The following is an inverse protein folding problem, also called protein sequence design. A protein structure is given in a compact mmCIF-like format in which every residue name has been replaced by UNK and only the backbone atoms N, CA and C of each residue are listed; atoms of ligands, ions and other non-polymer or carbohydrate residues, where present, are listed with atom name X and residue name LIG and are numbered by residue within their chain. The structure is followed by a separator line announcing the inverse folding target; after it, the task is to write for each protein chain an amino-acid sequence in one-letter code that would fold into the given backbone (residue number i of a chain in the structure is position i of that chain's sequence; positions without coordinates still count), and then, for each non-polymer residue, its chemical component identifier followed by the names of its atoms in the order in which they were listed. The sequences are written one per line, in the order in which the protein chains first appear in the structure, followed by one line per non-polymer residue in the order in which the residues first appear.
data_IF_148225975239
#
_entry.id   IF_148225975239
#
_cell.length_a   1.000
_cell.length_b   1.000
_cell.length_c   1.000
_cell.angle_alpha   90.00
_cell.angle_beta   90.00
_cell.angle_gamma   90.00
#
_symmetry.space_group_name_H-M   'P 1'
#
loop_
_entity.id
_entity.type
_entity.pdbx_description
1 polymer ?
#
# COMPACT_ATOMS: atom_id res chain seq x y z
N UNK A 1 30.47 85.23 -11.91
CA UNK A 1 29.37 85.31 -11.08
C UNK A 1 28.67 83.88 -11.18
N UNK A 2 29.15 82.59 -10.31
CA UNK A 2 28.59 82.49 -9.17
C UNK A 2 27.64 81.73 -9.32
N UNK A 3 27.10 80.92 -8.29
CA UNK A 3 27.44 80.25 -6.94
C UNK A 3 26.11 81.21 -5.96
N UNK A 4 25.24 80.53 -5.58
CA UNK A 4 24.72 80.74 -4.53
C UNK A 4 23.85 82.20 -5.02
N UNK A 5 21.81 81.58 -4.98
CA UNK A 5 21.18 81.61 -3.90
C UNK A 5 19.74 81.50 -4.77
N UNK A 6 18.79 80.45 -4.80
CA UNK A 6 18.05 80.12 -3.19
C UNK A 6 16.88 81.17 -3.23
N UNK A 7 15.77 80.97 -3.89
CA UNK A 7 14.45 81.55 -3.30
C UNK A 7 13.28 80.73 -3.89
N UNK A 8 13.17 79.80 -3.04
CA UNK A 8 11.20 79.15 -2.53
C UNK A 8 10.59 79.87 -3.82
N UNK A 9 9.82 79.24 -4.05
CA UNK A 9 8.55 78.54 -3.49
C UNK A 9 7.16 78.39 -3.97
N UNK A 10 7.01 76.93 -3.58
CA UNK A 10 6.12 76.02 -3.99
C UNK A 10 4.93 76.27 -4.96
N UNK A 11 4.50 75.66 -5.96
CA UNK A 11 3.02 74.97 -6.21
C UNK A 11 2.21 75.88 -7.59
N UNK A 12 1.44 75.69 -8.07
CA UNK A 12 1.30 73.91 -8.84
C UNK A 12 0.77 73.93 -10.21
N UNK A 13 0.87 73.00 -10.77
CA UNK A 13 -0.63 72.76 -11.92
C UNK A 13 -0.18 72.98 -13.98
N UNK A 14 -0.90 71.83 -14.39
CA UNK A 14 -0.79 71.88 -16.22
C UNK A 14 0.58 72.02 -16.89
N UNK A 15 0.75 71.38 -17.90
CA UNK A 15 0.21 70.44 -18.87
C UNK A 15 2.13 69.76 -19.42
N UNK A 16 1.45 68.58 -20.16
CA UNK A 16 0.31 67.70 -20.30
C UNK A 16 1.35 66.49 -21.39
N UNK A 17 0.21 64.88 -21.63
CA UNK A 17 0.89 63.99 -22.54
C UNK A 17 1.98 63.79 -22.94
N UNK A 18 2.83 62.84 -23.42
CA UNK A 18 2.29 61.26 -24.00
C UNK A 18 3.76 60.51 -23.28
N UNK A 19 2.89 59.54 -22.78
CA UNK A 19 3.43 57.85 -23.21
C UNK A 19 2.36 57.18 -23.05
N UNK A 20 2.68 55.95 -23.95
CA UNK A 20 1.92 55.39 -24.49
C UNK A 20 0.72 54.13 -23.40
N UNK A 21 -0.52 53.95 -23.59
CA UNK A 21 -0.95 53.09 -22.98
C UNK A 21 -1.31 51.99 -24.10
N UNK A 22 -0.80 51.06 -24.02
CA UNK A 22 -0.39 49.33 -24.24
C UNK A 22 -1.66 48.82 -23.17
N UNK A 23 -2.78 48.82 -24.44
CA UNK A 23 -3.35 47.73 -23.08
C UNK A 23 -3.14 46.28 -23.77
N UNK A 24 -2.71 45.59 -22.74
CA UNK A 24 -2.24 44.50 -22.47
C UNK A 24 -3.66 43.96 -22.16
N UNK A 25 -4.44 42.95 -22.53
CA UNK A 25 -5.78 42.07 -22.21
C UNK A 25 -5.20 41.73 -21.39
N UNK A 26 -6.01 41.69 -19.70
CA UNK A 26 -5.97 41.13 -18.90
C UNK A 26 -6.28 39.39 -18.90
N UNK A 27 -5.50 38.65 -19.97
CA UNK A 27 -5.37 37.30 -19.43
C UNK A 27 -4.33 36.59 -18.89
N UNK A 28 -4.69 36.79 -17.03
CA UNK A 28 -4.25 36.36 -16.21
C UNK A 28 -5.34 35.02 -16.16
N UNK A 29 -4.96 34.22 -17.28
CA UNK A 29 -4.79 32.77 -17.21
C UNK A 29 -4.00 32.33 -16.06
N UNK A 30 -4.37 32.54 -14.83
CA UNK A 30 -2.90 31.67 -13.61
C UNK A 30 -2.99 30.33 -14.20
N UNK A 31 -2.51 30.08 -15.53
CA UNK A 31 -1.79 28.39 -15.87
C UNK A 31 -1.31 28.00 -14.50
N UNK A 32 -1.64 27.01 -13.70
CA UNK A 32 -1.75 26.40 -12.88
C UNK A 32 -0.56 25.71 -13.44
N UNK A 33 0.47 25.82 -13.18
CA UNK A 33 1.97 24.74 -13.62
C UNK A 33 2.16 24.02 -12.55
N UNK A 34 0.85 23.14 -12.72
CA UNK A 34 0.58 21.44 -11.89
C UNK A 34 2.01 20.85 -11.90
N UNK A 35 2.40 20.69 -10.17
CA UNK A 35 3.51 19.67 -10.31
C UNK A 35 3.24 18.21 -10.74
N UNK A 36 2.12 18.21 -10.53
CA UNK A 36 1.63 17.01 -11.66
C UNK A 36 0.28 17.12 -12.41
N UNK A 37 0.17 16.11 -13.12
CA UNK A 37 -1.68 16.34 -14.13
C UNK A 37 -2.32 15.04 -14.30
N UNK A 38 -3.27 14.31 -14.50
CA UNK A 38 -3.66 13.62 -14.15
C UNK A 38 -3.40 12.85 -16.21
N UNK A 39 -3.10 11.95 -16.40
CA UNK A 39 -3.05 11.78 -18.29
C UNK A 39 -4.01 11.32 -18.67
N UNK A 40 -4.93 11.05 -18.11
CA UNK A 40 -6.45 10.91 -18.91
C UNK A 40 -6.65 9.29 -19.54
N UNK A 41 -5.46 8.63 -19.36
CA UNK A 41 -6.06 6.80 -19.19
C UNK A 41 -5.94 6.43 -17.89
N UNK A 42 -7.40 5.24 -18.38
CA UNK A 42 -7.59 4.71 -16.94
C UNK A 42 -7.54 3.30 -17.34
N UNK A 43 -7.47 2.17 -16.33
CA UNK A 43 -8.07 0.64 -16.43
C UNK A 43 -8.30 0.13 -15.19
N UNK A 44 -9.60 -0.82 -15.16
CA UNK A 44 -9.97 -1.42 -13.66
C UNK A 44 -9.65 -2.97 -14.17
N UNK A 45 -9.20 -3.25 -12.70
CA UNK A 45 -9.07 -4.99 -12.75
C UNK A 45 -9.46 -5.04 -11.42
N UNK A 46 -10.38 -6.47 -10.87
CA UNK A 46 -10.70 -7.36 -9.67
C UNK A 46 -9.61 -8.13 -9.17
N UNK A 47 -9.40 -8.03 -7.91
CA UNK A 47 -8.49 -8.89 -7.06
C UNK A 47 -9.05 -9.83 -6.32
N UNK A 48 -8.72 -11.38 -6.21
CA UNK A 48 -9.21 -12.35 -5.24
C UNK A 48 -8.12 -12.33 -4.80
N UNK A 49 -7.77 -12.22 -3.22
CA UNK A 49 -7.28 -11.72 -2.00
C UNK A 49 -6.96 -13.23 -1.49
N UNK A 50 -7.73 -13.85 -0.64
CA UNK A 50 -7.64 -15.56 -0.42
C UNK A 50 -8.32 -16.12 -1.11
N UNK A 51 -8.65 -16.35 -2.48
CA UNK A 51 -8.83 -17.52 -3.24
C UNK A 51 -10.11 -18.24 -3.40
N UNK A 52 -10.92 -17.70 -2.49
CA UNK A 52 -12.53 -18.02 -2.30
C UNK A 52 -13.66 -17.54 -3.61
N UNK A 53 -13.04 -17.19 -4.71
CA UNK A 53 -13.33 -16.85 -6.09
C UNK A 53 -14.68 -15.66 -5.83
N UNK A 54 -14.66 -14.92 -4.91
CA UNK A 54 -15.22 -13.80 -4.96
C UNK A 54 -14.15 -12.15 -5.09
N UNK A 55 -14.09 -11.34 -5.30
CA UNK A 55 -13.27 -9.67 -5.26
C UNK A 55 -13.14 -9.16 -3.78
N UNK A 56 -11.77 -9.24 -3.41
CA UNK A 56 -11.50 -8.38 -2.27
C UNK A 56 -11.15 -7.11 -2.44
N UNK A 57 -10.79 -6.39 -3.81
CA UNK A 57 -10.79 -5.36 -3.88
C UNK A 57 -11.07 -5.16 -5.59
N UNK A 58 -11.81 -4.17 -5.82
CA UNK A 58 -12.02 -3.37 -7.61
C UNK A 58 -10.39 -2.10 -7.53
N UNK A 59 -9.46 -2.61 -8.04
CA UNK A 59 -8.59 -1.76 -7.98
C UNK A 59 -8.81 -0.36 -9.88
N UNK A 60 -8.57 0.98 -9.85
CA UNK A 60 -8.60 1.54 -10.77
C UNK A 60 -7.16 1.60 -10.44
N UNK A 61 -6.39 1.56 -11.94
CA UNK A 61 -5.54 2.17 -12.64
C UNK A 61 -5.34 3.85 -13.39
N UNK A 62 -4.59 4.63 -12.87
CA UNK A 62 -5.12 5.78 -12.79
C UNK A 62 -3.60 6.43 -13.49
N UNK A 63 -3.21 6.72 -14.72
CA UNK A 63 -1.93 7.67 -15.29
C UNK A 63 -1.74 8.93 -15.01
N UNK A 64 -0.41 9.10 -14.54
CA UNK A 64 -0.69 10.49 -13.54
C UNK A 64 0.75 11.01 -14.97
N UNK A 65 1.05 12.17 -15.13
CA UNK A 65 2.12 13.12 -15.49
C UNK A 65 2.92 13.72 -14.25
N UNK A 66 3.74 13.39 -13.64
CA UNK A 66 4.49 13.92 -12.76
C UNK A 66 5.79 15.16 -13.50
N UNK A 67 5.87 16.37 -13.28
CA UNK A 67 6.51 17.64 -13.84
C UNK A 67 7.54 18.05 -12.44
N UNK A 68 7.19 17.82 -11.55
CA UNK A 68 8.66 17.94 -10.22
C UNK A 68 8.38 17.06 -9.22
N UNK A 69 9.85 16.45 -8.63
CA UNK A 69 9.43 15.53 -7.78
C UNK A 69 9.17 15.73 -6.50
N UNK A 70 8.49 15.01 -5.75
CA UNK A 70 7.55 15.17 -4.83
C UNK A 70 6.30 14.24 -4.44
N UNK A 71 6.02 14.54 -3.46
CA UNK A 71 4.97 13.49 -2.62
C UNK A 71 3.37 14.12 -3.24
N UNK A 72 2.89 12.70 -3.95
CA UNK A 72 1.74 13.01 -4.42
C UNK A 72 0.55 12.30 -3.71
N UNK A 73 -0.50 12.51 -3.68
CA UNK A 73 -2.22 11.67 -3.58
C UNK A 73 -3.06 11.73 -4.22
N UNK A 74 -3.49 10.61 -4.90
CA UNK A 74 -4.38 10.85 -5.82
C UNK A 74 -5.63 10.30 -5.00
N UNK A 75 -7.23 10.90 -4.61
CA UNK A 75 -8.07 10.50 -4.60
C UNK A 75 -9.26 10.58 -5.67
N UNK A 76 -10.17 9.52 -5.06
CA UNK A 76 -11.35 9.22 -6.11
C UNK A 76 -12.32 8.24 -5.78
N UNK A 77 -13.66 8.62 -6.49
CA UNK A 77 -15.08 8.06 -5.62
C UNK A 77 -15.47 6.74 -6.77
N UNK A 78 -15.94 5.77 -6.23
CA UNK A 78 -17.36 4.94 -7.39
C UNK A 78 -18.40 5.29 -6.94
N UNK A 79 -19.69 5.93 -8.08
CA UNK A 79 -20.83 5.52 -7.91
C UNK A 79 -21.18 4.86 -9.03
N UNK A 80 -22.61 4.75 -8.55
CA UNK A 80 -23.48 4.01 -9.51
C UNK A 80 -23.75 4.87 -10.88
N UNK A 81 -24.56 4.49 -11.84
CA UNK A 81 -24.70 4.81 -12.84
C UNK A 81 -26.34 5.79 -12.63
N UNK A 82 -26.56 6.03 -11.14
CA UNK A 82 -27.68 6.76 -10.71
C UNK A 82 -27.11 7.73 -9.92
N UNK A 83 -26.03 8.20 -10.36
CA UNK A 83 -25.33 8.93 -9.31
C UNK A 83 -25.28 8.81 -8.06
N UNK A 84 -25.15 7.88 -7.19
CA UNK A 84 -24.89 7.54 -6.08
C UNK A 84 -23.63 7.03 -5.42
N UNK A 85 -23.19 7.72 -4.94
CA UNK A 85 -21.60 6.94 -3.89
C UNK A 85 -21.45 5.64 -3.50
N UNK A 86 -20.58 5.00 -4.04
CA UNK A 86 -20.54 3.11 -3.16
C UNK A 86 -19.23 3.45 -2.03
N UNK A 87 -18.15 4.02 -2.88
CA UNK A 87 -17.21 3.77 -1.79
C UNK A 87 -15.88 4.40 -2.75
N UNK A 88 -15.08 4.78 -1.70
CA UNK A 88 -14.05 5.92 -2.40
C UNK A 88 -12.37 5.10 -1.91
N UNK A 89 -11.61 5.65 -2.99
CA UNK A 89 -10.25 5.22 -2.39
C UNK A 89 -9.24 6.46 -2.76
N UNK A 90 -8.14 5.95 -1.92
CA UNK A 90 -6.73 7.22 -2.08
C UNK A 90 -5.49 6.62 -2.06
N UNK A 91 -4.49 6.85 -3.15
CA UNK A 91 -3.38 6.53 -3.40
C UNK A 91 -2.36 7.77 -2.94
N UNK A 92 -1.49 7.15 -2.65
CA UNK A 92 -0.05 8.21 -2.25
C UNK A 92 1.06 7.69 -2.31
N UNK A 93 2.06 8.61 -3.17
CA UNK A 93 3.70 8.11 -3.43
C UNK A 93 4.35 9.17 -3.67
N UNK A 94 5.87 8.90 -3.44
CA UNK A 94 6.77 10.01 -3.89
C UNK A 94 7.26 9.55 -5.55
N UNK A 95 6.96 10.41 -6.04
CA UNK A 95 7.13 10.20 -7.71
C UNK A 95 8.27 11.41 -8.02
N UNK A 96 9.19 11.33 -9.58
CA UNK A 96 9.79 12.05 -9.98
C UNK A 96 9.65 12.39 -10.78
N UNK A 97 9.92 13.21 -11.93
CA UNK A 97 9.17 13.52 -13.22
C UNK A 97 9.08 12.48 -14.37
N UNK A 98 7.66 12.64 -14.09
CA UNK A 98 7.98 11.45 -15.41
C UNK A 98 5.63 10.79 -15.66
N UNK A 99 5.60 9.75 -16.56
CA UNK A 99 4.47 9.63 -16.29
C UNK A 99 4.69 7.90 -15.31
N UNK A 100 3.65 7.93 -14.42
CA UNK A 100 3.38 7.10 -13.29
C UNK A 100 2.16 6.50 -13.04
N UNK A 101 1.81 5.14 -12.83
CA UNK A 101 0.36 4.46 -12.13
C UNK A 101 0.57 5.29 -10.98
N UNK A 102 -0.79 5.16 -10.83
CA UNK A 102 -1.41 5.69 -9.12
C UNK A 102 -2.50 4.75 -9.10
N UNK A 103 -3.01 3.77 -7.79
CA UNK A 103 -3.71 2.81 -7.94
C UNK A 103 -4.96 2.81 -6.48
N UNK A 104 -5.85 3.72 -7.17
CA UNK A 104 -7.07 3.53 -6.70
C UNK A 104 -7.80 1.99 -6.26
N UNK A 105 -7.24 1.39 -4.82
CA UNK A 105 -7.49 0.58 -4.82
C UNK A 105 -9.18 0.68 -3.67
N UNK A 106 -9.90 0.11 -4.44
CA UNK A 106 -11.64 0.25 -3.68
C UNK A 106 -12.04 -1.06 -2.85
N UNK A 107 -12.10 -0.87 -2.09
CA UNK A 107 -12.52 -2.01 -0.51
C UNK A 107 -14.09 -2.90 -1.41
N UNK A 108 -13.73 -4.01 -1.66
CA UNK A 108 -14.82 -5.05 -1.72
C UNK A 108 -15.79 -5.37 -1.01
N UNK A 109 -15.31 -5.48 0.12
CA UNK A 109 -16.30 -5.44 1.15
C UNK A 109 -17.20 -4.46 1.63
N UNK A 110 -17.18 -3.07 0.70
CA UNK A 110 -18.03 -1.85 1.01
C UNK A 110 -18.37 -1.95 -0.25
N UNK A 111 -18.24 -2.42 -1.67
CA UNK A 111 -19.10 -2.80 -2.92
C UNK A 111 -20.29 -3.56 -2.27
N UNK A 112 -19.96 -4.70 -1.78
CA UNK A 112 -20.76 -5.73 -1.67
C UNK A 112 -22.01 -5.46 -0.67
N UNK A 113 -21.83 -4.55 0.77
CA UNK A 113 -22.71 -3.97 1.84
C UNK A 113 -23.40 -3.02 1.65
N UNK A 114 -22.79 -2.24 0.09
CA UNK A 114 -23.65 -1.22 -0.74
C UNK A 114 -24.89 -1.85 -1.58
N UNK A 115 -24.97 -3.05 -2.03
CA UNK A 115 -25.83 -3.31 -2.66
C UNK A 115 -26.29 -3.35 -4.16
N UNK A 116 -24.81 -2.41 -4.40
CA UNK A 116 -25.34 -1.84 -5.75
C UNK A 116 -24.28 -2.36 -6.94
N UNK A 117 -24.77 -2.84 -7.99
CA UNK A 117 -24.44 -3.13 -8.96
C UNK A 117 -23.85 -2.07 -9.64
N UNK A 118 -22.34 -2.45 -10.37
CA UNK A 118 -21.61 -2.00 -11.80
C UNK A 118 -22.66 -1.71 -13.02
N UNK A 119 -21.92 -1.14 -13.99
CA UNK A 119 -20.30 -0.71 -13.88
C UNK A 119 -20.56 0.83 -13.30
N UNK A 120 -19.39 0.82 -12.71
CA UNK A 120 -19.07 1.80 -11.69
C UNK A 120 -18.46 3.29 -12.38
N UNK A 121 -18.99 4.65 -12.22
CA UNK A 121 -18.06 5.70 -13.03
C UNK A 121 -17.06 6.24 -11.87
N UNK A 122 -16.08 6.50 -12.21
CA UNK A 122 -15.02 7.15 -11.44
C UNK A 122 -15.56 8.33 -11.27
N UNK A 123 -15.57 9.22 -10.51
CA UNK A 123 -16.26 10.45 -10.05
C UNK A 123 -14.83 11.43 -9.41
N UNK A 124 -15.13 12.37 -8.78
CA UNK A 124 -14.63 13.23 -7.86
C UNK A 124 -12.85 13.12 -7.66
N UNK A 125 -12.61 12.33 -8.81
CA UNK A 125 -10.65 12.25 -9.00
C UNK A 125 -10.12 14.16 -9.24
N UNK A 126 -9.30 13.93 -7.39
CA UNK A 126 -8.41 15.03 -7.54
C UNK A 126 -7.28 14.59 -6.90
N UNK A 127 -5.89 14.79 -7.90
CA UNK A 127 -4.71 14.54 -7.69
C UNK A 127 -3.83 16.19 -7.05
N UNK A 128 -3.24 15.87 -6.13
CA UNK A 128 -2.63 17.19 -5.03
C UNK A 128 -1.34 16.63 -4.71
N UNK A 129 0.16 17.50 -4.75
CA UNK A 129 0.70 17.33 -4.37
C UNK A 129 0.89 17.82 -2.77
N UNK A 130 1.87 17.42 -2.10
CA UNK A 130 2.35 17.63 -0.20
C UNK A 130 1.05 16.34 0.11
N UNK A 131 1.45 16.99 1.70
CA UNK A 131 0.64 16.05 2.59
C UNK A 131 0.15 16.73 3.82
N UNK A 132 -0.82 15.98 4.82
CA UNK A 132 -1.21 16.95 5.50
C UNK A 132 -0.42 17.74 6.53
N UNK A 133 0.63 17.29 6.84
CA UNK A 133 1.56 17.25 7.70
C UNK A 133 2.15 19.09 6.41
N UNK A 134 3.02 18.81 5.44
CA UNK A 134 3.37 19.59 5.11
C UNK A 134 2.88 20.71 3.83
N UNK A 135 0.90 20.62 4.18
CA UNK A 135 0.06 21.43 3.16
C UNK A 135 -0.23 20.72 1.70
N UNK A 136 -1.38 20.35 1.61
CA UNK A 136 -1.71 19.41 0.19
C UNK A 136 -2.70 20.74 -0.76
N UNK A 137 -1.69 20.81 -1.89
CA UNK A 137 -1.97 21.27 -2.86
C UNK A 137 -2.88 20.92 -3.91
N UNK A 138 -3.98 21.03 -4.47
CA UNK A 138 -4.46 20.58 -5.75
C UNK A 138 -3.60 20.65 -6.87
N UNK A 139 -3.27 19.73 -7.69
CA UNK A 139 -2.74 19.98 -9.16
C UNK A 139 -3.72 20.02 -10.45
N UNK A 140 -4.47 19.04 -10.07
CA UNK A 140 -5.42 18.33 -10.63
C UNK A 140 -6.47 17.65 -10.25
N UNK A 141 -7.97 17.77 -11.49
CA UNK A 141 -9.15 17.00 -11.08
C UNK A 141 -10.15 16.77 -12.33
N UNK A 142 -11.15 15.37 -11.65
CA UNK A 142 -11.40 14.86 -12.95
C UNK A 142 -13.27 14.59 -12.13
N UNK A 143 -14.14 15.64 -12.29
CA UNK A 143 -15.49 15.39 -12.13
C UNK A 143 -16.06 14.35 -12.40
N UNK A 144 -15.60 13.83 -13.71
CA UNK A 144 -15.96 12.41 -14.06
C UNK A 144 -14.76 11.50 -15.00
N UNK A 145 -13.85 10.74 -14.35
CA UNK A 145 -12.96 10.00 -15.10
C UNK A 145 -12.92 9.01 -16.37
N UNK A 146 -13.49 8.20 -15.46
CA UNK A 146 -13.73 6.72 -16.28
C UNK A 146 -15.13 6.46 -15.81
N UNK A 147 -15.13 5.32 -16.79
CA UNK A 147 -16.41 4.13 -16.05
C UNK A 147 -15.70 2.78 -16.53
N UNK A 148 -16.20 1.79 -15.37
CA UNK A 148 -15.38 0.26 -15.03
C UNK A 148 -16.07 -0.36 -15.87
N UNK A 149 -15.87 -1.67 -16.45
CA UNK A 149 -16.42 -2.97 -16.25
C UNK A 149 -17.68 -3.23 -15.34
N UNK A 150 -18.27 -3.48 -16.30
CA UNK A 150 -19.51 -4.70 -15.33
C UNK A 150 -18.64 -5.29 -14.34
N UNK A 151 -19.81 -5.01 -13.03
CA UNK A 151 -19.29 -6.37 -11.94
C UNK A 151 -20.60 -6.12 -11.28
N UNK A 152 -20.92 -7.20 -10.53
CA UNK A 152 -22.23 -7.26 -9.50
C UNK A 152 -21.35 -6.79 -8.13
N UNK A 153 -22.17 -6.40 -7.08
CA UNK A 153 -21.89 -6.09 -6.05
C UNK A 153 -21.70 -7.36 -5.31
N UNK A 154 -22.38 -8.79 -5.80
CA UNK A 154 -22.43 -10.05 -5.27
C UNK A 154 -21.14 -10.50 -5.97
N UNK A 155 -20.44 -9.83 -6.51
CA UNK A 155 -19.15 -10.97 -6.96
C UNK A 155 -18.14 -10.33 -5.91
N UNK A 156 -18.19 -9.36 -4.66
CA UNK A 156 -17.21 -8.88 -3.74
C UNK A 156 -17.39 -9.10 -2.60
N UNK A 157 -16.49 -9.44 -1.60
CA UNK A 157 -16.42 -9.65 -0.40
C UNK A 157 -15.50 -9.01 0.20
N UNK A 158 -15.28 -8.92 1.85
CA UNK A 158 -14.30 -8.91 2.64
C UNK A 158 -13.14 -9.96 2.43
N UNK A 159 -11.77 -9.89 2.60
CA UNK A 159 -11.30 -10.95 2.39
C UNK A 159 -11.08 -11.92 3.93
N UNK A 160 -11.78 -12.97 3.60
CA UNK A 160 -11.80 -13.66 4.96
C UNK A 160 -10.45 -14.62 5.23
N UNK A 161 -9.99 -13.82 6.56
CA UNK A 161 -9.01 -14.50 7.31
C UNK A 161 -9.06 -15.69 7.02
N UNK A 162 -8.05 -16.11 5.47
CA UNK A 162 -7.92 -17.81 5.66
C UNK A 162 -6.57 -18.06 6.53
N UNK A 163 -7.34 -18.65 7.61
CA UNK A 163 -6.74 -19.37 9.45
C UNK A 163 -6.15 -20.32 8.96
N UNK A 164 -5.17 -20.83 8.91
CA UNK A 164 -4.88 -22.48 9.60
C UNK A 164 -4.34 -22.13 10.70
N UNK A 165 -4.59 -23.49 11.23
CA UNK A 165 -4.29 -23.46 13.45
C UNK A 165 -3.81 -24.31 13.44
N UNK A 166 -2.64 -23.87 14.24
CA UNK A 166 -1.90 -24.99 14.89
C UNK A 166 -1.98 -24.65 16.40
N UNK A 167 -2.82 -26.19 17.27
CA UNK A 167 -2.98 -25.94 18.29
C UNK A 167 -2.32 -27.58 19.34
N UNK A 168 -2.22 -27.22 20.43
CA UNK A 168 -1.20 -28.41 21.39
C UNK A 168 -1.53 -27.99 22.89
N UNK A 169 -0.54 -28.75 23.51
CA UNK A 169 -0.06 -28.34 24.95
C UNK A 169 1.36 -28.60 24.68
N UNK A 170 2.02 -27.29 26.10
CA UNK A 170 3.23 -27.29 26.31
C UNK A 170 3.81 -26.33 27.46
N UNK A 171 5.14 -26.32 27.54
CA UNK A 171 5.81 -25.02 28.41
C UNK A 171 7.30 -25.24 27.47
N UNK A 172 7.08 -23.59 27.70
CA UNK A 172 8.64 -23.30 26.96
C UNK A 172 8.68 -21.97 25.58
N UNK A 173 9.53 -21.85 24.66
CA UNK A 173 9.87 -20.72 23.74
C UNK A 173 9.54 -21.87 22.17
N UNK A 174 8.82 -21.20 21.76
CA UNK A 174 8.73 -21.70 19.92
C UNK A 174 9.19 -20.73 19.46
N UNK A 175 9.62 -20.88 18.37
CA UNK A 175 9.64 -19.89 16.92
C UNK A 175 9.01 -20.28 15.93
N UNK A 176 8.07 -19.76 15.41
CA UNK A 176 6.64 -19.52 13.81
C UNK A 176 7.80 -18.78 13.27
N UNK A 177 8.44 -19.42 12.08
CA UNK A 177 8.34 -19.20 10.87
C UNK A 177 7.70 -19.57 9.54
N UNK A 178 7.18 -18.47 9.09
CA UNK A 178 6.32 -18.22 8.04
C UNK A 178 7.32 -17.76 6.67
N UNK A 179 7.32 -18.85 5.69
CA UNK A 179 7.93 -18.46 4.56
C UNK A 179 6.89 -18.51 3.50
N UNK A 180 7.09 -17.66 2.50
CA UNK A 180 5.95 -17.79 1.13
C UNK A 180 6.90 -17.04 0.04
N UNK A 181 6.98 -18.00 -1.25
CA UNK A 181 7.82 -18.16 -2.49
C UNK A 181 6.79 -17.54 -3.34
N UNK A 182 7.17 -16.50 -4.76
CA UNK A 182 7.11 -16.23 -5.43
C UNK A 182 7.85 -15.84 -6.93
N UNK A 183 7.27 -15.54 -7.64
CA UNK A 183 7.87 -15.32 -9.03
C UNK A 183 7.03 -13.82 -9.65
N UNK A 184 7.98 -13.13 -10.01
CA UNK A 184 7.37 -11.90 -10.41
C UNK A 184 8.67 -11.97 -12.38
N UNK A 185 7.31 -11.50 -12.96
CA UNK A 185 8.14 -11.35 -14.25
C UNK A 185 9.14 -10.08 -14.83
N UNK A 186 9.59 -9.89 -15.33
CA UNK A 186 10.61 -8.55 -16.00
C UNK A 186 10.27 -7.81 -17.03
N UNK A 187 9.91 -6.64 -16.55
CA UNK A 187 9.39 -5.86 -18.04
C UNK A 187 10.30 -4.73 -18.00
N UNK A 188 10.65 -4.69 -19.41
CA UNK A 188 11.74 -3.46 -19.30
C UNK A 188 13.38 -3.26 -18.42
N UNK A 189 13.33 -4.89 -18.27
CA UNK A 189 14.91 -4.55 -16.66
C UNK A 189 14.56 -4.67 -15.97
N UNK A 190 13.31 -4.46 -14.91
CA UNK A 190 12.58 -4.08 -13.87
C UNK A 190 11.42 -5.29 -13.37
N UNK A 191 11.33 -5.30 -12.06
CA UNK A 191 10.57 -5.86 -11.54
C UNK A 191 9.35 -5.30 -10.29
N UNK A 192 8.11 -5.36 -10.39
CA UNK A 192 7.43 -5.26 -9.48
C UNK A 192 5.91 -6.23 -8.46
N UNK A 193 6.07 -6.67 -7.67
CA UNK A 193 5.41 -7.14 -7.08
C UNK A 193 4.43 -6.62 -6.11
N UNK A 194 3.01 -7.08 -5.77
CA UNK A 194 2.18 -6.07 -5.10
C UNK A 194 1.30 -7.11 -3.72
N UNK A 195 0.97 -7.13 -2.77
CA UNK A 195 0.85 -7.61 -1.92
C UNK A 195 -0.32 -6.94 -1.16
N UNK A 196 -1.26 -7.18 -1.15
CA UNK A 196 -2.43 -6.15 -0.63
C UNK A 196 -3.29 -7.02 0.31
N UNK A 197 -3.02 -6.32 2.04
CA UNK A 197 -3.86 -6.80 3.01
C UNK A 197 -2.99 -7.53 3.95
N UNK A 198 -1.95 -8.20 3.76
CA UNK A 198 -1.03 -8.67 4.41
C UNK A 198 -0.90 -8.41 6.03
N UNK A 199 -1.39 -9.24 6.77
CA UNK A 199 -0.87 -9.00 8.11
C UNK A 199 0.60 -9.63 8.71
N UNK A 200 1.19 -8.65 9.06
CA UNK A 200 2.13 -9.07 10.00
C UNK A 200 2.32 -8.96 11.98
N UNK A 201 2.52 -9.66 11.92
CA UNK A 201 2.86 -11.01 11.52
C UNK A 201 1.86 -11.71 11.13
N UNK A 202 1.96 -12.78 10.24
CA UNK A 202 0.43 -13.40 9.96
C UNK A 202 0.27 -14.24 11.06
N UNK A 203 -0.33 -13.50 11.91
CA UNK A 203 -1.06 -14.25 13.34
C UNK A 203 -3.04 -13.96 13.11
N UNK A 204 -3.90 -14.69 13.14
CA UNK A 204 -5.42 -14.31 12.87
C UNK A 204 -5.58 -13.81 14.16
N UNK A 205 -6.52 -12.59 14.26
CA UNK A 205 -7.36 -12.21 15.32
C UNK A 205 -8.69 -12.47 15.18
N UNK A 206 -8.93 -13.79 15.58
CA UNK A 206 -10.77 -14.42 15.82
C UNK A 206 -10.62 -14.47 17.34
N UNK A 207 -9.35 -13.81 18.59
CA UNK A 207 -9.40 -13.74 19.80
C UNK A 207 -8.62 -12.17 20.09
N UNK A 208 -9.33 -11.67 21.36
CA UNK A 208 -9.33 -10.22 21.46
C UNK A 208 -7.59 -10.43 22.12
N UNK A 209 -7.00 -9.54 20.97
CA UNK A 209 -5.28 -9.25 21.76
C UNK A 209 -5.12 -8.24 22.85
N UNK A 210 -4.85 -8.37 23.94
CA UNK A 210 -4.28 -7.02 24.83
C UNK A 210 -2.93 -7.01 24.68
N UNK A 211 -2.67 -5.83 24.62
CA UNK A 211 -1.74 -5.27 24.45
C UNK A 211 -0.24 -4.63 25.94
N UNK A 212 0.59 -5.15 26.01
CA UNK A 212 1.43 -4.22 27.16
C UNK A 212 2.80 -3.92 26.82
N UNK A 213 3.22 -3.78 27.85
CA UNK A 213 4.90 -3.08 27.68
C UNK A 213 6.10 -4.29 26.83
N UNK A 214 5.54 -5.44 27.24
CA UNK A 214 6.29 -6.22 27.15
C UNK A 214 6.18 -7.10 26.18
N UNK A 215 4.84 -7.00 25.31
CA UNK A 215 4.33 -8.19 24.28
C UNK A 215 2.76 -7.97 24.10
N UNK A 216 1.81 -9.46 22.80
CA UNK A 216 0.79 -9.05 23.00
C UNK A 216 0.62 -10.41 23.91
N UNK A 217 -0.74 -10.61 24.46
CA UNK A 217 -1.40 -11.65 25.54
C UNK A 217 -2.67 -12.01 24.27
N UNK A 218 -2.85 -13.21 23.59
CA UNK A 218 -4.00 -13.71 22.83
C UNK A 218 -4.94 -13.67 23.69
N UNK A 219 -5.72 -13.53 23.34
CA UNK A 219 -7.58 -14.41 24.68
C UNK A 219 -7.10 -16.04 24.52
N UNK A 220 -5.76 -16.14 24.45
CA UNK A 220 -5.88 -17.81 24.31
C UNK A 220 -5.29 -18.02 26.14
N UNK A 221 -5.77 -19.59 26.81
CA UNK A 221 -4.99 -19.26 28.23
C UNK A 221 -3.39 -20.02 27.98
N UNK A 222 -2.37 -19.06 27.99
CA UNK A 222 -1.36 -19.61 28.16
C UNK A 222 -0.25 -19.41 27.05
N UNK A 223 -0.77 -18.39 26.15
CA UNK A 223 -0.15 -18.16 24.93
C UNK A 223 0.38 -16.62 25.68
N UNK A 224 1.42 -16.30 25.30
CA UNK A 224 2.08 -15.07 25.42
C UNK A 224 3.38 -14.66 24.37
N UNK A 225 3.31 -13.83 23.64
CA UNK A 225 4.13 -12.78 21.96
C UNK A 225 4.73 -11.72 22.68
N UNK A 226 5.86 -12.12 23.07
CA UNK A 226 7.03 -11.30 23.61
C UNK A 226 6.63 -10.13 22.21
N UNK A 227 7.38 -8.65 22.61
CA UNK A 227 7.19 -7.21 22.02
C UNK A 227 8.05 -7.26 20.50
N UNK A 228 9.21 -8.52 20.45
CA UNK A 228 10.37 -9.03 19.38
C UNK A 228 10.99 -9.98 20.15
N UNK A 229 11.34 -10.90 18.66
CA UNK A 229 11.83 -10.66 17.38
C UNK A 229 10.36 -10.48 16.86
N UNK A 230 10.11 -9.58 15.64
CA UNK A 230 8.75 -9.29 14.82
C UNK A 230 9.95 -9.70 13.50
N UNK A 231 10.29 -10.19 13.10
CA UNK A 231 11.72 -10.35 12.61
C UNK A 231 11.11 -10.55 10.62
N UNK A 232 11.17 -9.55 9.89
CA UNK A 232 10.54 -9.91 8.49
C UNK A 232 11.83 -9.57 7.28
N UNK A 233 12.06 -10.35 6.52
CA UNK A 233 12.99 -11.29 5.47
C UNK A 233 12.62 -10.66 4.09
N UNK A 234 12.78 -10.28 3.10
CA UNK A 234 12.54 -10.13 1.70
C UNK A 234 13.89 -10.59 1.20
N UNK A 235 13.73 -11.97 0.32
CA UNK A 235 14.93 -11.98 -0.88
C UNK A 235 14.70 -11.93 -1.91
N UNK A 236 15.19 -11.20 -2.94
CA UNK A 236 14.97 -11.11 -4.49
C UNK A 236 16.47 -12.11 -4.95
N UNK A 237 15.93 -12.73 -5.88
CA UNK A 237 17.57 -13.27 -6.37
C UNK A 237 16.62 -13.46 -7.40
N UNK A 238 17.66 -13.08 -8.63
CA UNK A 238 17.99 -12.75 -10.29
C UNK A 238 17.59 -10.93 -10.76
N UNK A 239 17.87 -10.22 -9.07
CA UNK A 239 18.15 -8.97 -8.81
C UNK A 239 19.69 -8.00 -8.87
N UNK A 240 19.50 -6.46 -9.29
CA UNK A 240 20.23 -5.99 -9.32
C UNK A 240 20.32 -5.32 -7.84
N UNK A 241 19.05 -4.82 -7.47
CA UNK A 241 18.43 -4.09 -6.35
C UNK A 241 16.89 -4.79 -5.68
N UNK A 242 17.05 -4.63 -4.42
CA UNK A 242 16.15 -4.86 -3.85
C UNK A 242 14.92 -3.57 -2.99
N UNK A 243 13.67 -3.16 -3.29
CA UNK A 243 13.29 -2.26 -2.98
C UNK A 243 11.96 -2.55 -1.80
N UNK A 244 11.60 -2.35 -0.69
CA UNK A 244 10.42 -2.87 -0.15
C UNK A 244 9.52 -1.52 0.25
N UNK A 245 8.36 -0.96 -0.45
CA UNK A 245 7.92 0.00 0.01
C UNK A 245 6.35 -0.96 0.91
N UNK A 246 6.05 -0.21 2.45
CA UNK A 246 5.09 -0.63 3.09
C UNK A 246 4.31 0.16 3.39
N UNK A 247 2.61 0.17 2.83
CA UNK A 247 1.56 1.00 3.22
C UNK A 247 0.70 0.88 4.23
N UNK A 248 0.56 1.28 5.66
CA UNK A 248 -0.36 0.84 6.68
C UNK A 248 -1.38 1.66 6.63
N UNK A 249 -2.31 0.80 6.61
CA UNK A 249 -3.96 2.02 7.03
C UNK A 249 -4.07 2.27 8.19
N UNK A 250 -4.08 3.46 8.44
CA UNK A 250 -5.05 3.88 9.73
C UNK A 250 -5.91 4.69 9.43
N UNK A 251 -6.85 4.49 9.20
CA UNK A 251 -8.32 5.74 8.39
C UNK A 251 -7.52 6.74 7.62
N UNK A 252 -7.91 8.14 8.20
CA UNK A 252 -7.39 8.68 6.96
C UNK A 252 -5.76 9.51 7.44
N UNK A 253 -5.19 8.56 8.16
CA UNK A 253 -3.85 9.10 8.13
C UNK A 253 -3.31 7.62 7.58
N UNK A 254 -3.02 7.77 6.62
CA UNK A 254 -2.06 6.77 5.32
C UNK A 254 -0.47 6.95 6.21
N UNK A 255 0.14 5.85 6.71
CA UNK A 255 1.60 5.85 6.91
C UNK A 255 2.26 5.24 5.77
N UNK A 256 2.60 5.73 4.99
CA UNK A 256 3.49 5.56 3.46
C UNK A 256 4.79 5.36 4.24
N UNK A 257 5.83 4.19 4.25
CA UNK A 257 6.77 3.89 4.46
C UNK A 257 7.70 3.38 3.58
N UNK A 258 8.34 4.24 3.19
CA UNK A 258 10.07 4.09 2.10
C UNK A 258 10.84 3.39 2.43
N UNK A 259 11.04 2.02 2.54
CA UNK A 259 11.90 1.72 1.36
C UNK A 259 13.21 1.48 2.34
N UNK A 260 14.00 0.75 2.44
CA UNK A 260 15.37 -0.18 2.52
C UNK A 260 15.48 0.28 0.85
N UNK A 261 16.45 0.42 0.33
CA UNK A 261 17.39 0.39 -0.99
C UNK A 261 18.53 -1.18 -0.69
N UNK A 262 18.16 -2.22 -1.38
CA UNK A 262 19.23 -3.11 -0.90
C UNK A 262 20.02 -3.97 -2.55
N UNK A 263 21.30 -3.15 -2.62
CA UNK A 263 22.28 -3.96 -3.59
C UNK A 263 21.95 -5.31 -3.47
N UNK A 264 22.29 -5.93 -4.55
CA UNK A 264 22.30 -7.25 -4.87
C UNK A 264 23.75 -7.78 -4.71
N UNK A 265 24.01 -9.12 -4.37
CA UNK A 265 25.31 -9.64 -4.23
C UNK A 265 25.94 -10.02 -5.33
N UNK A 266 27.16 -10.13 -5.80
CA UNK A 266 28.21 -10.64 -7.32
C UNK A 266 26.78 -11.79 -8.40
N UNK A 267 26.15 -12.93 -6.80
CA UNK A 267 25.64 -13.79 -7.17
C UNK A 267 23.44 -13.78 -7.72
N UNK A 268 23.61 -12.31 -7.33
CA UNK A 268 22.42 -11.22 -8.33
C UNK A 268 21.26 -11.32 -7.04
N UNK A 269 21.61 -12.23 -5.60
CA UNK A 269 20.79 -11.83 -4.48
C UNK A 269 20.59 -10.71 -3.61
N UNK A 270 19.59 -9.92 -3.99
CA UNK A 270 19.55 -8.91 -2.94
C UNK A 270 18.65 -9.51 -1.54
N UNK A 271 18.94 -8.97 -0.19
CA UNK A 271 18.33 -9.04 0.81
C UNK A 271 17.88 -8.03 1.87
N UNK A 272 17.16 -7.93 2.18
CA UNK A 272 16.58 -7.20 3.38
C UNK A 272 16.29 -7.28 4.61
N UNK A 273 15.99 -7.04 5.35
CA UNK A 273 15.83 -7.50 7.10
C UNK A 273 15.29 -6.64 8.16
N UNK A 274 14.15 -6.56 8.82
CA UNK A 274 13.86 -5.67 9.70
C UNK A 274 13.02 -6.16 10.85
N UNK A 275 13.53 -5.99 12.00
CA UNK A 275 12.48 -6.57 13.75
C UNK A 275 11.73 -5.09 13.53
N UNK A 276 11.34 -4.64 13.14
CA UNK A 276 10.85 -2.82 13.64
C UNK A 276 9.21 -3.29 13.06
N UNK A 277 9.10 -3.80 12.58
CA UNK A 277 7.27 -3.29 12.18
C UNK A 277 6.32 -3.54 13.18
N UNK A 278 5.92 -3.03 13.11
CA UNK A 278 4.71 -2.31 14.21
C UNK A 278 3.34 -3.54 13.73
N UNK A 279 2.38 -4.34 14.44
CA UNK A 279 1.86 -5.66 13.95
C UNK A 279 0.43 -4.41 13.45
N UNK A 280 0.03 -5.17 12.74
CA UNK A 280 -1.17 -4.78 11.95
C UNK A 280 -1.86 -5.33 10.11
N UNK A 281 -1.99 -4.93 9.20
CA UNK A 281 -2.38 -5.26 8.12
C UNK A 281 -1.75 -4.06 7.74
N UNK A 282 -0.89 -4.64 6.33
CA UNK A 282 -0.03 -3.87 5.31
C UNK A 282 -0.34 -4.18 3.77
N UNK A 283 -0.41 -2.84 3.35
CA UNK A 283 -0.15 -3.16 1.61
C UNK A 283 1.67 -3.10 1.28
N UNK A 284 2.03 -3.99 0.71
CA UNK A 284 3.69 -4.56 0.52
C UNK A 284 4.06 -3.95 -1.27
N UNK A 285 4.60 -3.38 -1.52
CA UNK A 285 5.50 -2.99 -3.14
C UNK A 285 6.75 -3.69 -2.75
N UNK A 286 7.24 -5.19 -3.31
CA UNK A 286 8.59 -5.56 -3.39
C UNK A 286 8.63 -4.69 -5.33
N UNK A 287 10.04 -4.30 -5.27
CA UNK A 287 10.43 -3.70 -6.63
C UNK A 287 12.04 -3.38 -6.73
N UNK A 288 12.00 -3.53 -8.24
CA UNK A 288 14.02 -2.88 -8.27
C UNK A 288 14.03 -3.43 -9.56
N UNK A 289 15.54 -3.31 -9.73
CA UNK A 289 16.01 -3.01 -11.17
C UNK A 289 16.34 -4.62 -11.10
N UNK A 290 16.04 -5.73 -12.36
CA UNK A 290 16.62 -7.17 -12.46
C UNK A 290 18.16 -7.10 -12.83
N UNK A 291 18.72 -8.43 -12.62
CA UNK A 291 19.92 -8.88 -13.13
C UNK A 291 19.66 -8.56 -14.88
N UNK A 292 21.19 -8.53 -15.23
CA UNK A 292 20.96 -8.19 -16.94
C UNK A 292 20.53 -9.61 -17.26
N UNK A 293 19.40 -9.60 -18.47
CA UNK A 293 19.06 -10.93 -19.20
C UNK A 293 18.47 -11.53 -18.45
N UNK A 294 17.57 -11.49 -16.88
CA UNK A 294 16.79 -11.86 -16.25
C UNK A 294 15.15 -12.02 -16.47
N UNK A 295 14.70 -12.53 -17.02
CA UNK A 295 12.55 -12.42 -17.45
C UNK A 295 11.82 -12.92 -16.32
N UNK A 296 12.49 -13.25 -15.42
CA UNK A 296 11.93 -13.40 -13.68
C UNK A 296 12.62 -12.97 -12.69
N UNK A 297 12.01 -12.63 -11.29
CA UNK A 297 12.70 -12.53 -10.17
C UNK A 297 11.98 -13.03 -9.10
N UNK A 298 12.80 -14.07 -8.51
CA UNK A 298 12.34 -15.30 -7.52
C UNK A 298 12.41 -14.44 -6.20
N UNK A 299 10.77 -14.72 -5.71
CA UNK A 299 11.24 -13.54 -4.14
C UNK A 299 10.54 -14.64 -3.14
N UNK A 300 11.47 -14.79 -1.70
CA UNK A 300 11.34 -15.95 -0.81
C UNK A 300 11.03 -14.22 0.17
N UNK A 301 10.04 -14.53 1.28
CA UNK A 301 9.50 -13.85 1.89
C UNK A 301 9.33 -14.20 3.23
N UNK A 302 10.00 -14.45 4.42
CA UNK A 302 10.32 -15.31 5.80
C UNK A 302 9.84 -13.98 6.56
N UNK A 303 8.94 -14.86 7.51
CA UNK A 303 8.55 -13.58 8.67
C UNK A 303 8.21 -14.84 10.25
N UNK A 304 9.32 -13.56 11.31
CA UNK A 304 9.78 -15.36 12.33
C UNK A 304 8.91 -14.60 13.84
N UNK A 305 8.20 -15.57 14.54
CA UNK A 305 7.69 -14.45 15.74
C UNK A 305 8.20 -15.58 16.69
N UNK A 306 8.43 -15.11 18.00
CA UNK A 306 8.73 -16.22 19.09
C UNK A 306 7.56 -16.05 19.87
N UNK A 307 6.90 -17.21 20.31
CA UNK A 307 5.78 -17.32 21.17
C UNK A 307 6.45 -17.75 22.64
N UNK A 308 6.13 -17.39 23.61
CA UNK A 308 6.06 -18.38 24.95
C UNK A 308 4.65 -18.73 25.21
N UNK A 309 4.67 -20.32 25.53
CA UNK A 309 3.48 -21.39 25.86
C UNK A 309 3.90 -21.76 27.58
N UNK A 310 2.41 -21.96 28.19
CA UNK A 310 3.02 -22.51 29.04
C UNK A 310 1.15 -22.79 29.68
N UNK A 311 0.87 -24.26 29.05
CA UNK A 311 -0.95 -24.94 29.19
C UNK A 311 -1.14 -25.30 27.48
N UNK A 312 -2.67 -25.20 27.83
CA UNK A 312 -3.21 -25.51 25.95
C UNK A 312 -2.73 -24.30 25.02
N UNK A 313 -2.25 -24.33 23.89
CA UNK A 313 -2.19 -23.05 22.52
C UNK A 313 -3.19 -23.27 21.85
N UNK A 314 -3.75 -22.76 20.88
CA UNK A 314 -4.17 -22.68 19.64
C UNK A 314 -4.26 -21.52 18.62
N UNK A 315 -2.89 -21.72 18.05
CA UNK A 315 -2.76 -20.42 17.19
C UNK A 315 -3.42 -19.98 15.71
N UNK A 316 -4.23 -19.13 15.83
CA UNK A 316 -4.59 -19.12 13.99
C UNK A 316 -3.53 -18.54 13.00
N UNK A 317 -3.38 -18.68 11.82
CA UNK A 317 -2.12 -17.97 11.00
C UNK A 317 -3.12 -17.46 10.23
N UNK A 318 -2.90 -16.32 10.07
CA UNK A 318 -3.88 -15.66 8.69
C UNK A 318 -2.80 -15.28 7.73
N UNK A 319 -3.20 -16.19 6.30
CA UNK A 319 -2.62 -16.60 5.07
C UNK A 319 -3.47 -15.21 4.22
N UNK A 320 -4.33 -14.23 4.38
CA UNK A 320 -4.86 -13.25 3.61
C UNK A 320 -3.86 -12.23 3.08
N UNK A 321 -3.52 -12.14 2.01
CA UNK A 321 -2.53 -11.13 1.26
C UNK A 321 -1.08 -11.92 0.47
N UNK A 322 -1.09 -12.95 0.89
CA UNK A 322 -0.33 -13.96 0.54
C UNK A 322 -0.70 -14.66 -0.92
N UNK A 323 0.15 -14.75 -1.88
CA UNK A 323 -0.11 -15.57 -3.19
C UNK A 323 -0.50 -16.95 -2.71
N UNK A 324 -1.40 -17.27 -3.44
CA UNK A 324 -1.85 -18.58 -3.65
C UNK A 324 -0.68 -19.70 -4.43
N UNK A 325 -0.10 -20.71 -4.03
CA UNK A 325 0.77 -21.44 -4.38
C UNK A 325 1.67 -22.21 -3.38
N UNK A 326 2.52 -21.21 -2.90
CA UNK A 326 3.69 -21.73 -1.97
C UNK A 326 3.90 -21.19 -0.19
N UNK A 327 3.11 -21.34 0.58
CA UNK A 327 3.88 -20.84 1.42
C UNK A 327 3.81 -22.08 2.57
N UNK A 328 4.89 -21.78 3.44
CA UNK A 328 4.71 -23.11 4.68
C UNK A 328 5.35 -22.42 5.65
N UNK A 329 5.11 -23.34 7.31
CA UNK A 329 4.88 -22.81 8.19
C UNK A 329 5.95 -23.69 9.24
N UNK A 330 6.88 -23.19 9.84
CA UNK A 330 7.56 -23.76 10.53
C UNK A 330 7.54 -23.57 11.92
N UNK A 331 7.55 -24.83 13.03
CA UNK A 331 6.81 -24.32 14.23
C UNK A 331 8.07 -25.39 15.31
N UNK A 332 9.18 -24.33 15.57
CA UNK A 332 10.58 -24.91 16.26
C UNK A 332 10.47 -24.55 17.69
N UNK A 333 10.51 -26.04 18.51
CA UNK A 333 10.80 -25.48 19.89
C UNK A 333 12.26 -25.21 20.15
N UNK A 334 12.32 -24.04 20.84
CA UNK A 334 13.62 -23.13 20.80
C UNK A 334 13.83 -23.87 22.26
N UNK A 335 13.19 -23.89 23.33
CA UNK A 335 13.41 -24.59 24.39
C UNK A 335 11.85 -25.36 25.33
N UNK A 336 11.89 -26.52 25.89
CA UNK A 336 10.93 -27.06 26.57
C UNK A 336 10.06 -27.82 26.08
N UNK A 337 9.20 -28.46 26.18
CA UNK A 337 8.24 -29.53 25.79
C UNK A 337 7.21 -29.45 25.32
N UNK A 338 6.35 -30.07 24.00
CA UNK A 338 5.47 -29.85 23.49
C UNK A 338 4.83 -30.84 23.11
N UNK A 339 3.37 -30.79 22.56
CA UNK A 339 2.77 -32.19 21.87
C UNK A 339 1.45 -31.02 21.41
N UNK A 340 1.95 -31.62 19.68
CA UNK A 340 0.73 -30.47 18.81
C UNK A 340 -0.44 -31.49 18.77
N UNK A 341 -1.80 -30.85 18.67
CA UNK A 341 -3.05 -31.18 18.36
C UNK A 341 -2.68 -32.07 16.90
N UNK A 342 -3.56 -33.61 17.13
CA UNK A 342 -3.69 -33.91 15.57
C UNK A 342 -3.87 -32.67 14.32
N UNK A 343 -2.72 -32.82 13.62
CA UNK A 343 -3.18 -32.26 12.55
C UNK A 343 -4.19 -33.09 11.64
N UNK A 344 -5.35 -32.19 11.62
CA UNK A 344 -6.63 -32.59 11.09
C UNK A 344 -6.15 -31.81 9.65
N UNK A 345 -5.56 -32.47 8.79
CA UNK A 345 -5.36 -32.50 6.85
C UNK A 345 -6.79 -32.58 6.42
N UNK A 346 -8.28 -31.83 6.59
CA UNK A 346 -9.51 -32.18 6.17
C UNK A 346 -8.97 -32.66 4.44
N UNK A 347 -9.69 -33.84 4.42
CA UNK A 347 -9.47 -34.38 2.76
C UNK A 347 -8.75 -35.58 2.41
N UNK A 348 -8.16 -36.28 3.06
CA UNK A 348 -7.85 -37.62 3.48
C UNK A 348 -8.44 -38.87 4.43
N UNK A 349 -9.66 -38.90 3.68
CA UNK A 349 -10.15 -40.35 4.08
C UNK A 349 -9.79 -41.48 3.47
N UNK A 350 -8.34 -42.36 3.77
CA UNK A 350 -8.63 -43.40 3.33
C UNK A 350 -9.82 -44.34 4.05
N UNK A 351 -10.44 -44.91 2.89
CA UNK A 351 -11.59 -45.50 2.89
C UNK A 351 -10.60 -47.21 2.97
N UNK A 352 -10.71 -48.02 3.78
CA UNK A 352 -9.95 -49.08 4.42
C UNK A 352 -10.76 -50.40 3.39
#
# INVERSE_FOLDING_TARGET
MSKEEISKTVSTVLALLAVSILLVPLAYCHEIAGEAKLAGNYSDRSIDIDGDGLYDVLIVEAEVEVLTSGEYSLMGFLYTLHDEEVVWSIDHGMFDPGRHSMLLEFDGGTIEKSGKDGPYILKKVVLSSGSSPSGQKICDYATTAYRTSHYESSEFTYPSPSVKTISGTGRGEILVTFTVESTTPVHSGRYSYDIVGISIPPIASPMTVKGSKTGYAFDLPGVFMPNKPNNFTVTAEGARNLNIGLKKPQGERIRTWVTTLVEATEDGVAKAETDLISPGSYHVKIFGDAAEGATQVNLTMTMEKKLIIDGRFSLGINTTGFPSGNYSVDARAVNGTFTLDELKIGGLSMED
#
